data_IF_989498152015
#
_entry.id   IF_989498152015
#
_cell.length_a   1.000
_cell.length_b   1.000
_cell.length_c   1.000
_cell.angle_alpha   90.00
_cell.angle_beta   90.00
_cell.angle_gamma   90.00
#
_symmetry.space_group_name_H-M   'P 1'
#
loop_
_entity.id
_entity.type
_entity.pdbx_description
1 polymer ?
#
# COMPACT_ATOMS: atom_id res chain seq x y z
N UNK A 1 -13.53 -0.59 -15.69
CA UNK A 1 -12.43 0.72 -15.82
C UNK A 1 -12.71 1.55 -14.52
N UNK A 2 -12.52 1.03 -13.03
CA UNK A 2 -12.74 2.31 -11.85
C UNK A 2 -12.13 3.76 -12.25
N UNK A 3 -13.49 4.59 -12.44
CA UNK A 3 -13.37 5.96 -12.65
C UNK A 3 -12.51 6.12 -11.03
N UNK A 4 -11.55 6.54 -10.75
CA UNK A 4 -10.85 6.81 -10.30
C UNK A 4 -11.34 8.44 -9.53
N UNK A 5 -11.56 9.30 -8.50
CA UNK A 5 -12.46 10.10 -8.34
C UNK A 5 -11.48 10.94 -7.99
N UNK A 6 -10.94 12.44 -8.70
CA UNK A 6 -9.99 13.40 -8.29
C UNK A 6 -10.30 14.45 -7.76
N UNK A 7 -10.78 14.93 -6.38
CA UNK A 7 -11.12 16.24 -6.04
C UNK A 7 -10.65 17.33 -6.67
N UNK A 8 -11.34 17.78 -7.31
CA UNK A 8 -11.13 19.61 -7.88
C UNK A 8 -11.32 20.33 -6.36
N UNK A 9 -9.74 21.54 -6.05
CA UNK A 9 -10.02 22.25 -5.20
C UNK A 9 -9.39 23.90 -5.09
N UNK A 10 -10.22 24.79 -4.77
CA UNK A 10 -9.69 26.14 -4.55
C UNK A 10 -8.45 26.70 -4.20
N UNK A 11 -7.36 26.94 -4.20
CA UNK A 11 -6.52 27.29 -3.64
C UNK A 11 -6.52 28.39 -3.18
N UNK A 12 -6.32 29.08 -2.12
CA UNK A 12 -6.22 28.76 -0.77
C UNK A 12 -7.69 28.23 0.01
N UNK A 13 -8.70 28.78 -0.53
CA UNK A 13 -10.16 28.94 0.03
C UNK A 13 -10.55 27.28 0.65
N UNK A 14 -10.31 26.66 -0.02
CA UNK A 14 -10.83 25.20 0.35
C UNK A 14 -9.89 24.56 1.26
N UNK A 15 -8.49 25.09 1.97
CA UNK A 15 -7.68 24.60 2.93
C UNK A 15 -8.26 23.23 3.61
N UNK A 16 -9.19 23.51 4.59
CA UNK A 16 -10.11 22.80 5.43
C UNK A 16 -10.38 21.41 4.89
N UNK A 17 -10.85 21.72 3.68
CA UNK A 17 -11.37 20.52 2.96
C UNK A 17 -9.95 19.95 1.86
N UNK A 18 -8.85 20.39 2.14
CA UNK A 18 -7.69 19.61 1.04
C UNK A 18 -7.30 18.81 2.43
N UNK A 19 -6.94 19.27 4.12
CA UNK A 19 -6.64 18.95 5.13
C UNK A 19 -7.60 17.47 5.01
N UNK A 20 -8.62 17.34 5.39
CA UNK A 20 -9.70 16.55 5.44
C UNK A 20 -9.66 15.34 4.09
N UNK A 21 -8.83 15.91 3.00
CA UNK A 21 -9.04 15.04 2.03
C UNK A 21 -7.65 14.08 1.79
N UNK A 22 -6.71 14.38 2.58
CA UNK A 22 -5.69 13.89 2.95
C UNK A 22 -5.48 13.65 4.03
N UNK A 23 -6.42 13.45 5.13
CA UNK A 23 -6.33 12.55 6.10
C UNK A 23 -6.83 11.59 5.62
N UNK A 24 -7.96 11.25 4.87
CA UNK A 24 -8.09 10.28 3.93
C UNK A 24 -7.16 9.24 3.30
N UNK A 25 -6.50 9.93 2.67
CA UNK A 25 -5.96 9.55 1.36
C UNK A 25 -6.55 10.01 0.31
N UNK A 26 -7.25 10.65 -0.40
CA UNK A 26 -8.27 11.19 -1.42
C UNK A 26 -7.12 11.64 -2.22
N UNK A 27 -7.04 11.50 -3.48
CA UNK A 27 -6.56 11.84 -4.26
C UNK A 27 -7.25 13.71 -5.02
N UNK A 28 -6.73 14.47 -4.63
CA UNK A 28 -6.72 16.00 -5.35
C UNK A 28 -5.77 17.01 -6.36
N UNK A 29 -6.57 17.87 -6.73
CA UNK A 29 -6.05 18.65 -7.59
C UNK A 29 -6.23 20.13 -6.84
N UNK A 30 -5.34 20.94 -6.78
CA UNK A 30 -5.41 22.63 -6.47
C UNK A 30 -5.79 23.21 -7.71
N UNK A 31 -6.56 24.11 -7.34
CA UNK A 31 -6.65 25.29 -8.70
C UNK A 31 -6.10 25.99 -8.04
N UNK A 32 -4.93 26.35 -8.76
CA UNK A 32 -4.61 27.73 -8.45
C UNK A 32 -4.98 29.06 -9.12
N UNK A 33 -4.98 30.50 -8.43
CA UNK A 33 -4.72 31.31 -9.29
C UNK A 33 -4.10 32.26 -9.77
N UNK A 34 -3.93 33.06 -10.59
CA UNK A 34 -2.95 33.38 -11.08
C UNK A 34 -2.00 34.07 -10.61
N UNK A 35 -1.80 34.85 -9.37
CA UNK A 35 -1.56 35.55 -8.63
C UNK A 35 -1.09 34.91 -7.12
N UNK A 36 -1.77 33.81 -6.81
CA UNK A 36 -1.03 32.70 -5.68
C UNK A 36 0.02 32.16 -6.16
N UNK A 37 0.95 31.79 -4.49
CA UNK A 37 1.84 31.16 -4.50
C UNK A 37 1.66 29.97 -5.17
N UNK A 38 2.48 29.04 -5.56
CA UNK A 38 2.30 27.82 -5.68
C UNK A 38 1.68 26.89 -4.53
N UNK A 39 1.13 26.11 -4.14
CA UNK A 39 1.18 25.35 -2.59
C UNK A 39 2.72 24.12 -3.25
N UNK A 40 2.82 24.18 -1.73
CA UNK A 40 4.00 22.90 -1.45
C UNK A 40 2.67 21.68 -1.64
N UNK A 41 3.14 20.67 -2.11
CA UNK A 41 2.41 19.33 -2.24
C UNK A 41 2.48 18.70 -1.08
N UNK A 42 1.66 18.27 -0.39
CA UNK A 42 1.96 17.65 1.09
C UNK A 42 2.26 15.85 1.03
N UNK A 43 1.82 15.87 0.03
CA UNK A 43 1.85 14.17 -0.49
C UNK A 43 1.66 13.75 -1.85
N UNK A 44 2.44 12.62 -2.11
CA UNK A 44 2.27 12.34 -3.67
C UNK A 44 0.71 11.97 -4.55
N UNK A 45 -0.02 12.38 -3.45
CA UNK A 45 -1.43 12.20 -3.84
C UNK A 45 -1.95 13.72 -3.88
N UNK A 46 -1.41 14.69 -4.33
CA UNK A 46 -1.60 15.70 -4.97
C UNK A 46 -0.85 16.67 -5.73
N UNK A 47 -1.68 17.53 -6.64
CA UNK A 47 -0.75 18.05 -7.56
C UNK A 47 -1.38 19.43 -7.85
N UNK A 48 -0.85 20.50 -8.45
CA UNK A 48 -1.50 22.10 -9.30
C UNK A 48 -1.74 22.15 -10.10
N UNK A 49 -2.52 22.80 -10.67
CA UNK A 49 -2.91 23.50 -11.90
C UNK A 49 -2.89 25.39 -11.27
N UNK A 50 -1.97 25.88 -12.32
CA UNK A 50 -2.37 27.57 -12.35
C UNK A 50 -3.50 27.90 -13.44
N UNK A 51 -4.13 28.25 -13.26
CA UNK A 51 -5.57 29.18 -13.40
C UNK A 51 -5.19 30.34 -14.07
N UNK A 52 -5.51 30.49 -15.49
CA UNK A 52 -6.79 29.73 -16.65
C UNK A 52 -6.06 28.32 -17.16
N UNK A 53 -6.70 27.37 -16.89
CA UNK A 53 -6.31 25.64 -17.42
C UNK A 53 -7.35 25.61 -18.47
N UNK A 54 -6.86 24.99 -19.18
CA UNK A 54 -7.81 23.71 -20.56
C UNK A 54 -8.34 22.95 -19.61
N UNK A 55 -9.89 22.53 -19.83
CA UNK A 55 -10.43 21.12 -19.80
C UNK A 55 -8.75 19.89 -19.63
N UNK A 56 -8.88 19.90 -20.83
CA UNK A 56 -7.50 19.00 -21.26
C UNK A 56 -6.69 18.61 -20.50
N UNK A 57 -5.86 20.15 -20.20
CA UNK A 57 -5.10 20.17 -18.90
C UNK A 57 -5.16 19.76 -17.65
N UNK A 58 -6.37 20.14 -17.13
CA UNK A 58 -7.34 19.56 -15.87
C UNK A 58 -7.42 18.04 -15.92
N UNK A 59 -7.58 17.26 -16.97
CA UNK A 59 -8.24 16.35 -17.02
C UNK A 59 -6.31 15.50 -17.24
N UNK A 60 -5.89 15.78 -17.83
CA UNK A 60 -4.44 15.33 -18.16
C UNK A 60 -3.76 15.05 -16.99
N UNK A 61 -3.65 16.30 -16.25
CA UNK A 61 -3.28 16.09 -14.51
C UNK A 61 -4.12 15.03 -12.98
N UNK A 62 -4.89 15.47 -14.07
CA UNK A 62 -6.22 14.35 -13.01
C UNK A 62 -6.35 12.37 -13.21
N UNK A 63 -5.65 12.55 -14.52
CA UNK A 63 -4.66 10.93 -15.14
C UNK A 63 -3.84 10.79 -14.91
N UNK A 64 -3.20 11.54 -14.38
CA UNK A 64 -1.23 11.68 -13.67
C UNK A 64 -1.82 11.28 -12.33
N UNK A 65 -2.51 11.75 -11.67
CA UNK A 65 -2.51 11.74 -10.40
C UNK A 65 -2.96 10.21 -10.25
N UNK A 66 -4.31 9.63 -11.12
CA UNK A 66 -4.55 8.58 -11.10
C UNK A 66 -3.68 7.35 -11.47
N UNK A 67 -2.93 7.86 -12.21
CA UNK A 67 -1.34 6.66 -12.73
C UNK A 67 -0.93 6.80 -11.45
N UNK A 68 0.06 7.95 -10.95
CA UNK A 68 0.89 8.15 -9.69
C UNK A 68 0.30 7.57 -8.42
N UNK A 69 -0.94 7.60 -8.63
CA UNK A 69 -1.70 6.89 -7.14
C UNK A 69 -1.66 5.16 -7.55
N UNK A 70 -1.70 4.54 -8.59
CA UNK A 70 -1.58 3.20 -9.40
C UNK A 70 -0.10 2.91 -8.75
N UNK A 71 0.65 4.02 -8.93
CA UNK A 71 2.07 3.10 -8.73
C UNK A 71 2.56 3.70 -7.54
N UNK A 72 2.21 4.69 -6.80
CA UNK A 72 2.53 4.61 -5.44
C UNK A 72 1.66 4.15 -4.20
N UNK A 73 0.54 4.15 -4.35
CA UNK A 73 -0.74 3.25 -3.75
C UNK A 73 -0.97 1.60 -4.68
N UNK A 74 0.45 1.51 -5.44
CA UNK A 74 1.06 -0.27 -5.26
C UNK A 74 1.44 -0.52 -4.24
N UNK A 75 0.60 -0.60 -3.30
CA UNK A 75 -0.78 -1.08 -2.48
C UNK A 75 -0.84 -2.07 -1.57
N UNK A 76 -1.39 -2.06 -0.13
CA UNK A 76 -0.86 -3.59 0.38
C UNK A 76 -1.57 -4.73 -0.17
N UNK A 77 -0.23 -5.60 -0.22
CA UNK A 77 -0.46 -6.45 -0.20
C UNK A 77 -1.87 -7.59 -0.51
N UNK A 78 -2.34 -8.17 -1.69
CA UNK A 78 -3.83 -8.19 -1.40
C UNK A 78 -3.69 -9.80 -1.77
N UNK A 79 -4.63 -10.47 -0.85
CA UNK A 79 -4.73 -12.02 -1.21
C UNK A 79 -5.92 -11.92 -1.52
N UNK A 80 -5.96 -12.94 -2.44
CA UNK A 80 -7.41 -13.57 -3.16
C UNK A 80 -7.88 -15.17 -2.15
N UNK A 81 -8.94 -15.76 -2.09
CA UNK A 81 -9.54 -16.66 -2.01
C UNK A 81 -8.92 -18.02 -2.19
N UNK A 82 -8.46 -17.44 -3.85
CA UNK A 82 -7.57 -18.90 -3.90
C UNK A 82 -5.69 -19.16 -3.47
N UNK A 83 -5.67 -18.20 -2.23
CA UNK A 83 -4.25 -18.21 -2.00
C UNK A 83 -3.19 -17.61 -3.34
N UNK A 84 -3.83 -16.74 -3.90
CA UNK A 84 -2.90 -16.23 -4.96
C UNK A 84 -2.61 -14.35 -3.89
N UNK A 85 -0.88 -14.32 -3.71
CA UNK A 85 -0.68 -13.17 -3.20
C UNK A 85 -0.53 -12.39 -4.37
N UNK A 86 -0.73 -10.66 -4.49
CA UNK A 86 -0.17 -10.01 -5.35
C UNK A 86 0.47 -8.17 -4.72
N UNK A 87 1.27 -7.56 -6.12
CA UNK A 87 1.76 -6.49 -5.10
C UNK A 87 2.19 -5.99 -6.58
N UNK A 88 1.95 -4.69 -6.39
CA UNK A 88 1.60 -4.17 -7.66
C UNK A 88 1.51 -5.10 -9.11
N UNK A 89 2.61 -4.63 -9.92
CA UNK A 89 2.56 -6.35 -11.38
C UNK A 89 2.93 -7.70 -10.84
N UNK A 90 3.25 -7.97 -9.29
CA UNK A 90 4.02 -9.33 -9.58
C UNK A 90 2.82 -10.03 -8.58
N UNK A 91 2.97 -11.74 -8.88
CA UNK A 91 1.80 -12.53 -7.83
C UNK A 91 3.16 -13.56 -7.37
N UNK A 92 2.43 -14.32 -6.66
CA UNK A 92 2.51 -15.85 -6.14
C UNK A 92 1.56 -16.32 -5.48
N UNK A 93 1.69 -17.90 -5.62
CA UNK A 93 0.79 -18.52 -4.88
C UNK A 93 1.23 -18.99 -3.56
N UNK A 94 0.33 -18.90 -2.69
CA UNK A 94 0.49 -19.24 -0.96
C UNK A 94 -0.26 -20.94 -1.19
N UNK A 95 0.56 -21.77 -0.23
CA UNK A 95 -0.33 -22.99 0.14
C UNK A 95 -1.27 -22.63 0.91
N UNK A 96 -2.27 -23.26 1.13
CA UNK A 96 -3.61 -22.95 2.53
C UNK A 96 -3.23 -22.45 3.54
N UNK A 97 -2.16 -23.31 4.23
CA UNK A 97 -1.88 -22.96 5.68
C UNK A 97 -1.06 -21.59 5.77
N UNK A 98 -0.17 -21.06 4.40
CA UNK A 98 1.00 -20.00 4.12
C UNK A 98 -0.51 -18.73 3.74
N UNK A 99 -0.93 -19.44 3.68
CA UNK A 99 -2.42 -18.14 3.15
C UNK A 99 -2.93 -17.42 4.23
N UNK A 100 -3.27 -18.42 5.06
CA UNK A 100 -4.07 -18.23 6.46
C UNK A 100 -2.92 -17.44 6.80
N UNK A 101 -2.20 -17.57 7.41
CA UNK A 101 -0.73 -17.06 8.22
C UNK A 101 -1.21 -15.76 7.24
N UNK A 102 -0.83 -15.49 6.11
CA UNK A 102 -0.47 -14.31 5.23
C UNK A 102 -1.59 -13.17 5.55
N UNK A 103 -2.91 -14.24 5.13
CA UNK A 103 -4.11 -13.15 5.63
C UNK A 103 -3.84 -12.23 7.05
N UNK A 104 -3.89 -13.18 8.27
CA UNK A 104 -3.46 -12.40 9.47
C UNK A 104 -2.39 -11.01 9.69
N UNK A 105 -1.20 -11.33 8.85
CA UNK A 105 -0.11 -10.23 8.65
C UNK A 105 -0.91 -8.90 8.02
N UNK A 106 -1.58 -9.43 7.01
CA UNK A 106 -2.01 -8.36 5.73
C UNK A 106 -3.06 -7.87 6.31
N UNK A 107 -3.83 -7.97 7.41
CA UNK A 107 -4.99 -7.47 8.40
C UNK A 107 -4.22 -6.48 9.44
N UNK A 108 -3.02 -6.87 9.58
CA UNK A 108 -2.10 -6.08 10.54
C UNK A 108 -0.87 -5.33 9.92
N UNK A 109 -1.11 -5.19 8.42
CA UNK A 109 0.09 -4.88 7.59
C UNK A 109 0.80 -3.14 8.30
N UNK A 110 2.28 -3.37 8.35
CA UNK A 110 2.94 -2.68 9.19
C UNK A 110 3.10 -2.46 10.79
N UNK A 111 2.16 -3.86 11.19
CA UNK A 111 2.08 -3.53 13.12
C UNK A 111 2.70 -5.07 13.07
N UNK A 112 2.68 -5.40 14.40
CA UNK A 112 3.29 -6.63 15.18
C UNK A 112 2.14 -7.33 15.48
N UNK A 113 2.27 -8.98 14.63
CA UNK A 113 0.65 -10.26 15.27
C UNK A 113 1.59 -10.73 16.13
N UNK A 114 0.83 -11.41 17.19
CA UNK A 114 1.81 -12.06 18.24
C UNK A 114 2.06 -13.25 17.45
N UNK A 115 2.96 -13.98 18.07
CA UNK A 115 3.66 -15.60 17.94
C UNK A 115 1.94 -16.36 17.99
N UNK A 116 1.55 -16.00 19.17
CA UNK A 116 -0.04 -17.04 20.25
C UNK A 116 -0.68 -16.59 18.78
N UNK A 117 -1.35 -15.90 18.28
CA UNK A 117 -2.51 -15.19 17.18
C UNK A 117 -2.20 -16.26 15.99
N UNK A 118 -0.74 -15.95 15.64
CA UNK A 118 -0.74 -16.35 14.48
C UNK A 118 -0.07 -18.22 14.32
N UNK A 119 -0.11 -18.98 15.66
CA UNK A 119 0.04 -20.27 16.00
C UNK A 119 -1.47 -20.91 15.96
N UNK A 120 -2.35 -19.91 16.90
CA UNK A 120 -4.05 -20.11 16.80
C UNK A 120 -4.55 -20.02 14.88
N UNK A 121 -4.36 -18.72 14.39
CA UNK A 121 -4.69 -18.76 13.20
C UNK A 121 -4.34 -19.91 12.53
N UNK A 122 -2.57 -20.61 12.18
CA UNK A 122 -2.89 -21.22 11.37
C UNK A 122 -2.71 -22.66 12.07
N UNK A 123 -2.91 -22.61 12.94
CA UNK A 123 -2.95 -24.06 13.96
C UNK A 123 -4.31 -24.47 15.05
N UNK A 124 -5.32 -23.88 14.76
CA UNK A 124 -6.68 -23.84 15.94
C UNK A 124 -6.84 -24.52 16.64
N UNK A 125 -6.41 -26.10 16.05
CA UNK A 125 -5.97 -27.46 16.80
C UNK A 125 -5.09 -28.06 17.58
N UNK A 126 -4.19 -27.13 17.52
CA UNK A 126 -2.78 -27.04 17.65
C UNK A 126 -1.85 -27.43 17.19
N UNK A 127 -0.42 -26.90 16.99
CA UNK A 127 0.70 -26.86 16.05
C UNK A 127 1.74 -28.02 16.47
N UNK A 128 2.00 -29.12 15.25
CA UNK A 128 2.51 -30.09 15.41
C UNK A 128 3.64 -29.80 16.06
N UNK A 129 4.42 -28.62 16.27
CA UNK A 129 5.58 -28.54 17.37
C UNK A 129 5.79 -27.17 17.66
N UNK A 130 7.14 -27.16 18.32
CA UNK A 130 7.13 -25.43 18.81
C UNK A 130 7.40 -24.65 17.76
N UNK A 131 8.56 -25.39 17.02
CA UNK A 131 8.77 -24.05 15.99
C UNK A 131 8.24 -24.25 14.25
N UNK A 132 6.45 -25.42 14.25
CA UNK A 132 6.14 -25.25 13.28
C UNK A 132 5.70 -23.42 12.91
N UNK A 133 5.74 -22.79 13.24
CA UNK A 133 5.17 -21.24 13.02
C UNK A 133 6.92 -20.72 12.46
N UNK A 134 7.97 -20.87 12.72
CA UNK A 134 9.28 -20.28 12.60
C UNK A 134 9.69 -20.58 10.95
N UNK A 135 8.87 -22.56 10.58
CA UNK A 135 9.29 -22.61 9.72
C UNK A 135 8.35 -22.53 8.23
N UNK A 136 7.39 -21.93 8.99
CA UNK A 136 6.39 -21.50 7.42
C UNK A 136 6.90 -20.04 7.56
N UNK A 137 6.93 -19.35 8.36
CA UNK A 137 7.58 -17.66 8.35
C UNK A 137 8.98 -17.52 7.50
N UNK A 138 9.85 -18.77 7.44
CA UNK A 138 11.13 -18.69 6.60
C UNK A 138 10.47 -19.29 5.38
N UNK A 139 9.45 -19.70 4.92
CA UNK A 139 8.96 -20.25 3.64
C UNK A 139 8.38 -18.53 2.75
N UNK A 140 7.20 -18.15 3.73
CA UNK A 140 6.64 -17.18 3.57
C UNK A 140 8.13 -15.88 2.96
N UNK A 141 8.61 -16.17 3.83
CA UNK A 141 10.06 -15.11 3.30
C UNK A 141 10.78 -15.24 2.22
N UNK A 142 10.81 -16.26 1.97
CA UNK A 142 11.70 -16.54 0.54
C UNK A 142 10.32 -16.17 -0.72
N UNK A 143 9.66 -16.68 -0.07
CA UNK A 143 8.31 -16.62 -1.28
C UNK A 143 7.86 -15.19 -1.56
N UNK A 144 7.84 -14.38 -0.89
CA UNK A 144 6.98 -13.33 -1.13
C UNK A 144 8.41 -12.33 -1.79
N UNK A 145 9.92 -12.72 -1.03
CA UNK A 145 10.82 -11.72 -1.71
C UNK A 145 10.51 -10.94 -3.13
N UNK A 146 10.47 -11.57 -3.92
CA UNK A 146 9.88 -11.35 -5.44
C UNK A 146 9.33 -10.37 -4.98
N UNK A 147 8.36 -10.04 -4.73
CA UNK A 147 7.13 -9.45 -4.62
C UNK A 147 7.70 -7.87 -3.66
N UNK A 148 8.65 -8.01 -3.56
CA UNK A 148 8.85 -6.67 -2.59
C UNK A 148 8.49 -6.54 -1.57
N UNK A 149 8.13 -7.47 -0.69
CA UNK A 149 7.32 -8.01 0.57
C UNK A 149 8.38 -8.62 1.81
N UNK A 150 8.78 -7.85 2.77
CA UNK A 150 9.29 -8.68 4.30
C UNK A 150 8.54 -8.94 4.77
N UNK A 151 8.29 -9.84 5.91
CA UNK A 151 8.48 -10.29 7.30
C UNK A 151 9.95 -9.97 8.54
N UNK A 152 9.49 -9.34 9.02
CA UNK A 152 9.90 -9.12 9.95
C UNK A 152 9.91 -9.71 11.28
N UNK A 153 10.56 -10.28 12.47
CA UNK A 153 10.62 -10.72 13.42
C UNK A 153 10.92 -9.80 14.60
N UNK A 154 9.78 -9.70 15.41
CA UNK A 154 10.11 -8.42 16.54
C UNK A 154 10.41 -9.53 17.85
N UNK A 155 11.70 -9.67 18.45
CA UNK A 155 11.76 -10.80 19.50
C UNK A 155 10.65 -10.25 20.25
N UNK A 156 10.74 -11.73 20.78
CA UNK A 156 9.85 -12.32 22.39
C UNK A 156 7.91 -11.68 21.38
N UNK A 157 7.56 -10.92 20.89
CA UNK A 157 6.52 -10.32 20.20
C UNK A 157 5.93 -11.00 19.29
N UNK A 158 6.38 -11.34 18.38
CA UNK A 158 5.96 -12.07 16.93
C UNK A 158 6.58 -11.39 15.79
N UNK A 159 5.50 -11.37 14.67
CA UNK A 159 6.17 -10.98 12.91
C UNK A 159 5.36 -9.64 13.18
N UNK A 160 5.52 -9.04 11.72
CA UNK A 160 5.50 -7.88 11.21
C UNK A 160 5.69 -7.83 9.75
N UNK A 161 4.58 -8.04 8.79
CA UNK A 161 4.97 -7.67 7.56
C UNK A 161 5.09 -6.06 6.93
N UNK A 162 5.47 -6.03 6.20
CA UNK A 162 5.93 -4.84 5.53
C UNK A 162 6.30 -4.74 4.03
N UNK A 163 6.48 -3.38 3.35
CA UNK A 163 7.13 -3.09 1.90
C UNK A 163 8.29 -3.59 2.61
N UNK A 164 9.43 -4.54 1.61
CA UNK A 164 10.59 -4.75 1.29
C UNK A 164 11.43 -3.37 0.86
N UNK A 165 12.24 -2.89 0.71
CA UNK A 165 13.02 -2.31 -0.23
C UNK A 165 13.71 -3.06 -1.40
N UNK A 166 12.75 -2.84 -2.29
CA UNK A 166 12.90 -3.27 -4.01
C UNK A 166 14.45 -2.83 -4.52
N UNK A 167 15.55 -3.50 -4.36
CA UNK A 167 16.99 -3.32 -4.60
C UNK A 167 16.38 -2.79 -6.27
N UNK A 168 16.37 -1.86 -6.22
CA UNK A 168 16.65 -1.19 -7.61
C UNK A 168 18.02 -1.34 -8.38
N UNK A 169 17.86 -2.31 -9.23
CA UNK A 169 19.18 -2.74 -9.76
C UNK A 169 19.43 -1.84 -10.77
N UNK A 170 20.80 -0.97 -10.43
CA UNK A 170 21.09 0.03 -11.55
C UNK A 170 21.43 -0.50 -12.75
N UNK A 171 21.12 -0.28 -14.19
CA UNK A 171 21.42 -0.53 -15.91
C UNK A 171 22.83 -0.47 -15.39
N UNK A 172 23.30 -1.12 -16.38
CA UNK A 172 24.94 -0.93 -16.13
C UNK A 172 25.09 0.23 -17.31
#
# INVERSE_FOLDING_TARGET
>A
MTLVDVALLRWPLEEDRRLALSARGALRLLLVDADMPAPEAADCLEDWIRLPASQDDIDARCRALATRSMVHNSEAPGLDPDGVLRMGTGWVSLPPLEARLMSALLDRFGAVVSRDNLSRTGWPMGAPGRNALDVHMLRLRRRIAPLGLAIRTVRSRGYLLEAGELQMVQPA
#
